data_IF_578361493590
#
_entry.id   IF_578361493590
#
_cell.length_a   1.000
_cell.length_b   1.000
_cell.length_c   1.000
_cell.angle_alpha   90.00
_cell.angle_beta   90.00
_cell.angle_gamma   90.00
#
_symmetry.space_group_name_H-M   'P 1'
#
loop_
_entity.id
_entity.type
_entity.pdbx_description
1 polymer ?
#
# COMPACT_ATOMS: atom_id res chain seq x y z
N UNK A 1 39.88 -15.69 -12.93
CA UNK A 1 39.04 -14.66 -12.26
C UNK A 1 37.52 -15.45 -12.91
N UNK A 2 37.16 -15.79 -11.66
CA UNK A 2 36.05 -16.30 -11.86
C UNK A 2 34.56 -15.01 -11.98
N UNK A 3 34.27 -15.17 -12.83
CA UNK A 3 32.87 -14.26 -12.54
C UNK A 3 31.69 -15.07 -11.84
N UNK A 4 31.36 -14.22 -10.82
CA UNK A 4 30.39 -14.13 -9.71
C UNK A 4 29.14 -13.68 -10.65
N UNK A 5 28.62 -14.39 -10.67
CA UNK A 5 27.36 -13.92 -11.33
C UNK A 5 26.61 -14.35 -9.97
N UNK A 6 26.45 -13.15 -9.44
CA UNK A 6 24.98 -12.90 -8.01
C UNK A 6 23.91 -13.75 -8.84
N UNK A 7 23.25 -14.92 -7.95
CA UNK A 7 21.75 -15.15 -8.54
C UNK A 7 20.60 -13.66 -7.91
N UNK A 8 20.38 -13.64 -8.88
CA UNK A 8 19.08 -12.60 -9.06
C UNK A 8 18.14 -13.23 -7.93
N UNK A 9 18.10 -12.73 -6.51
CA UNK A 9 17.32 -12.58 -5.36
C UNK A 9 15.92 -12.52 -5.97
N UNK A 10 15.44 -14.05 -6.07
CA UNK A 10 14.33 -14.73 -5.84
C UNK A 10 13.62 -13.57 -4.12
N UNK A 11 13.04 -12.51 -3.99
CA UNK A 11 13.18 -11.73 -2.76
C UNK A 11 12.06 -12.77 -2.57
N UNK A 12 11.82 -12.69 -0.95
CA UNK A 12 11.39 -13.76 0.31
C UNK A 12 9.52 -12.83 -0.33
N UNK A 13 8.71 -13.67 -0.49
CA UNK A 13 7.01 -12.85 -0.52
C UNK A 13 6.99 -11.93 0.22
N UNK A 14 7.15 -10.86 -0.22
CA UNK A 14 7.30 -9.05 -0.36
C UNK A 14 5.73 -9.07 0.27
N UNK A 15 5.66 -9.35 1.86
CA UNK A 15 4.04 -8.64 2.12
C UNK A 15 3.42 -7.16 1.38
N UNK A 16 2.62 -8.06 0.59
CA UNK A 16 2.75 -6.53 -0.23
C UNK A 16 1.56 -5.54 0.59
N UNK A 17 2.30 -4.59 1.28
CA UNK A 17 1.57 -3.55 2.01
C UNK A 17 1.94 -2.18 0.66
N UNK A 18 0.45 -2.02 0.24
CA UNK A 18 0.63 -1.16 -1.13
C UNK A 18 -0.99 -1.12 -1.72
N UNK A 19 -1.19 -0.64 -2.68
CA UNK A 19 -2.36 -0.65 -3.67
C UNK A 19 -3.34 -1.42 -3.65
N UNK A 20 -2.77 -2.90 -4.08
CA UNK A 20 -3.44 -4.22 -4.20
C UNK A 20 -4.26 -4.09 -2.36
N UNK A 21 -3.98 -4.31 -1.70
CA UNK A 21 -4.02 -4.72 -0.04
C UNK A 21 -5.11 -3.65 0.10
N UNK A 22 -5.34 -2.20 -0.38
CA UNK A 22 -6.29 -1.37 -0.50
C UNK A 22 -7.46 -1.91 -1.12
N UNK A 23 -7.37 -1.97 -2.49
CA UNK A 23 -8.60 -2.32 -3.86
C UNK A 23 -8.67 -3.72 -2.66
N UNK A 24 -8.04 -4.65 -2.25
CA UNK A 24 -8.37 -6.29 -1.70
C UNK A 24 -9.64 -5.43 -0.26
N UNK A 25 -9.26 -4.35 0.00
CA UNK A 25 -10.17 -4.15 1.39
C UNK A 25 -11.12 -2.88 0.71
N UNK A 26 -12.01 -3.21 -0.12
CA UNK A 26 -12.46 -2.08 -1.10
C UNK A 26 -12.55 -0.67 -1.13
N UNK A 27 -11.00 -0.08 -0.51
CA UNK A 27 -10.64 1.06 -0.58
C UNK A 27 -10.94 1.61 -2.16
N UNK A 28 -11.20 2.83 -2.36
CA UNK A 28 -11.44 2.86 -3.47
C UNK A 28 -10.39 4.42 -3.97
N UNK A 29 -9.62 4.68 -4.61
CA UNK A 29 -9.19 5.82 -5.20
C UNK A 29 -9.76 7.30 -5.67
N UNK A 30 -9.44 8.22 -5.00
CA UNK A 30 -10.09 9.25 -5.09
C UNK A 30 -9.56 10.45 -6.07
N UNK A 31 -9.94 10.12 -7.59
CA UNK A 31 -8.88 10.92 -9.15
C UNK A 31 -9.44 12.39 -8.28
N UNK A 32 -8.32 13.47 -8.50
CA UNK A 32 -8.23 14.49 -8.21
C UNK A 32 -7.55 15.19 -7.04
N UNK A 33 -7.62 14.39 -5.85
CA UNK A 33 -6.58 14.78 -4.39
C UNK A 33 -5.19 14.02 -4.65
N UNK A 34 -4.70 13.45 -6.09
CA UNK A 34 -3.42 13.36 -5.82
C UNK A 34 -2.83 14.45 -6.92
N UNK A 35 -1.42 15.20 -6.30
CA UNK A 35 -0.61 15.80 -7.55
C UNK A 35 0.57 15.05 -7.48
N UNK A 36 1.16 14.89 -8.87
CA UNK A 36 2.33 14.11 -9.01
C UNK A 36 1.80 12.49 -8.69
N UNK A 37 2.98 11.82 -8.12
CA UNK A 37 2.91 10.44 -7.68
C UNK A 37 1.88 9.92 -6.53
N UNK A 38 1.86 10.85 -5.58
CA UNK A 38 0.68 10.76 -5.24
C UNK A 38 -0.58 10.16 -4.82
N UNK A 39 -1.34 8.98 -4.62
CA UNK A 39 -2.95 8.49 -4.67
C UNK A 39 -3.18 8.33 -3.43
N UNK A 40 -4.17 9.59 -3.35
CA UNK A 40 -5.24 9.22 -2.30
C UNK A 40 -6.57 8.22 -2.26
N UNK A 41 -6.74 7.59 -1.16
CA UNK A 41 -7.59 6.55 -1.11
C UNK A 41 -8.69 6.66 0.17
N UNK A 42 -9.80 6.41 -0.17
CA UNK A 42 -11.41 6.14 0.71
C UNK A 42 -11.61 5.19 0.71
N UNK A 43 -12.17 4.86 1.95
CA UNK A 43 -13.21 3.56 2.15
C UNK A 43 -14.67 4.69 2.78
N UNK A 44 -15.61 4.08 2.51
CA UNK A 44 -17.20 4.69 2.89
C UNK A 44 -17.02 4.46 4.36
N UNK A 45 -16.46 3.22 4.85
CA UNK A 45 -16.34 2.87 6.11
C UNK A 45 -14.98 3.05 7.06
N UNK A 46 -14.33 3.94 6.75
CA UNK A 46 -13.44 4.62 7.10
C UNK A 46 -13.80 6.58 6.78
N UNK A 47 -13.37 6.56 7.89
CA UNK A 47 -13.50 8.26 7.90
C UNK A 47 -12.46 8.95 7.77
N UNK A 48 -11.15 8.28 8.08
CA UNK A 48 -10.12 9.29 6.87
C UNK A 48 -9.75 8.72 5.51
N UNK A 49 -8.54 9.32 5.19
CA UNK A 49 -7.98 8.96 4.04
C UNK A 49 -6.93 8.91 4.17
N UNK A 50 -6.07 7.72 3.15
CA UNK A 50 -4.69 7.19 2.78
C UNK A 50 -3.96 7.88 1.84
N UNK A 51 -3.05 8.43 1.96
CA UNK A 51 -2.34 8.74 0.97
C UNK A 51 -1.14 7.89 1.08
N UNK A 52 -0.59 7.43 0.02
CA UNK A 52 0.40 7.11 -0.55
C UNK A 52 1.04 7.10 -1.71
N UNK A 53 2.31 7.17 -1.52
CA UNK A 53 3.55 8.04 -2.39
C UNK A 53 4.06 7.15 -3.95
N UNK A 54 3.88 6.66 -4.63
CA UNK A 54 4.00 5.83 -5.18
C UNK A 54 3.78 4.48 -6.15
N UNK A 55 4.63 3.59 -6.96
CA UNK A 55 4.41 2.57 -7.29
C UNK A 55 4.59 1.62 -6.51
N UNK A 56 3.71 0.65 -5.93
CA UNK A 56 3.54 -0.49 -5.40
C UNK A 56 5.32 -0.59 -4.70
N UNK A 57 5.17 -1.02 -3.40
CA UNK A 57 6.29 -2.01 -2.82
C UNK A 57 7.63 -1.94 -2.45
N UNK A 58 8.29 -1.06 -2.98
CA UNK A 58 9.80 -0.68 -3.11
C UNK A 58 10.16 0.42 -2.38
N UNK A 59 9.30 1.79 -2.15
CA UNK A 59 9.66 2.76 -1.72
C UNK A 59 8.69 3.15 -0.47
N UNK A 60 7.52 2.53 0.12
CA UNK A 60 6.85 2.39 0.69
C UNK A 60 7.36 2.50 2.41
N UNK A 61 7.46 3.73 2.54
CA UNK A 61 7.87 4.20 3.93
C UNK A 61 7.38 3.52 5.03
N UNK A 62 8.02 2.71 6.28
CA UNK A 62 7.77 2.10 6.87
C UNK A 62 5.72 2.43 7.93
N UNK A 63 5.70 4.37 7.88
CA UNK A 63 4.37 4.89 8.51
C UNK A 63 3.37 3.93 7.30
N UNK A 64 3.48 4.34 6.27
CA UNK A 64 2.55 4.08 5.23
C UNK A 64 1.88 2.12 5.65
N UNK A 65 2.76 1.87 5.62
CA UNK A 65 2.81 0.19 6.22
C UNK A 65 1.07 -0.38 7.19
N UNK A 66 1.72 0.89 8.19
CA UNK A 66 1.10 1.29 9.35
C UNK A 66 -0.16 2.01 9.49
N UNK A 67 -0.10 2.93 8.42
CA UNK A 67 -1.17 3.49 8.38
C UNK A 67 -1.99 2.45 7.81
N UNK A 68 -1.64 1.69 6.48
CA UNK A 68 -2.48 1.00 5.44
C UNK A 68 -3.63 -0.14 6.40
N UNK A 69 -2.78 -0.93 7.30
CA UNK A 69 -2.84 -1.62 8.67
C UNK A 69 -3.93 -1.31 9.59
N UNK A 70 -3.47 -0.21 9.78
CA UNK A 70 -4.87 0.23 10.45
C UNK A 70 -5.73 0.93 10.45
N UNK A 71 -5.95 1.89 8.85
CA UNK A 71 -7.63 1.81 8.38
C UNK A 71 -8.05 0.81 7.85
N UNK A 72 -7.70 -0.55 6.84
CA UNK A 72 -8.09 -1.90 7.02
C UNK A 72 -8.14 -2.66 8.44
N UNK A 73 -8.03 -2.69 9.49
CA UNK A 73 -8.16 -2.66 10.78
C UNK A 73 -9.77 -2.30 10.76
N UNK A 74 -10.08 -0.90 11.18
CA UNK A 74 -11.01 0.13 11.48
C UNK A 74 -11.99 -0.25 10.35
N UNK A 75 -11.69 -0.54 9.17
CA UNK A 75 -12.94 -0.71 8.25
C UNK A 75 -13.72 -2.20 8.31
N UNK A 76 -12.80 -3.18 8.81
CA UNK A 76 -13.06 -4.40 9.41
C UNK A 76 -13.93 -4.75 10.80
N UNK A 77 -13.76 -3.31 11.52
CA UNK A 77 -14.41 -2.91 13.08
C UNK A 77 -15.38 -2.65 12.90
N UNK A 78 -16.17 -1.31 11.69
CA UNK A 78 -17.32 -1.02 11.29
C UNK A 78 -17.51 -2.07 10.34
N UNK A 79 -17.48 -3.09 9.81
CA UNK A 79 -18.34 -3.72 9.17
C UNK A 79 -18.90 -4.93 9.57
N UNK A 80 -18.50 -4.91 10.99
CA UNK A 80 -19.08 -6.41 12.28
C UNK A 80 -20.14 -5.59 12.59
#
# INVERSE_FOLDING_TARGET
>A
MLRYRKPSSVSPVTFEFGIAVLLKAGFTQIPRRGKGSHTVWAHPLYNGSITLSGKDGKDAQRYQEQDVKRAIREVKENES
#
